data_IF_630219702289
#
_entry.id   IF_630219702289
#
_cell.length_a   1.000
_cell.length_b   1.000
_cell.length_c   1.000
_cell.angle_alpha   90.00
_cell.angle_beta   90.00
_cell.angle_gamma   90.00
#
_symmetry.space_group_name_H-M   'P 1'
#
loop_
_entity.id
_entity.type
_entity.pdbx_description
1 polymer ?
#
# COMPACT_ATOMS: atom_id res chain seq x y z
N UNK A 1 -21.54 -6.41 5.19
CA UNK A 1 -20.02 -6.17 4.53
C UNK A 1 -19.78 -6.10 3.29
N UNK A 2 -20.42 -7.10 2.75
CA UNK A 2 -19.72 -6.82 1.07
C UNK A 2 -20.71 -6.15 0.24
N UNK A 3 -21.68 -5.26 0.56
CA UNK A 3 -22.12 -4.58 0.44
C UNK A 3 -21.76 -3.18 0.44
N UNK A 4 -21.27 -2.72 1.44
CA UNK A 4 -20.18 -1.65 1.80
C UNK A 4 -18.83 -1.83 0.76
N UNK A 5 -18.00 -2.99 1.23
CA UNK A 5 -16.93 -3.25 0.70
C UNK A 5 -16.87 -2.87 -0.81
N UNK A 6 -18.47 -3.12 -1.81
CA UNK A 6 -18.81 -2.88 -3.12
C UNK A 6 -18.24 -1.66 -3.42
N UNK A 7 -18.88 -0.66 -2.48
CA UNK A 7 -19.27 0.77 -2.70
C UNK A 7 -18.12 1.45 -2.49
N UNK A 8 -17.19 1.21 -1.32
CA UNK A 8 -15.99 1.74 -1.35
C UNK A 8 -15.17 1.39 -2.88
N UNK A 9 -14.85 -0.05 -3.36
CA UNK A 9 -14.15 -0.04 -4.61
C UNK A 9 -14.78 1.16 -6.00
N UNK A 10 -16.40 1.19 -5.91
CA UNK A 10 -16.81 1.58 -7.14
C UNK A 10 -16.49 3.47 -6.79
N UNK A 11 -15.83 3.70 -5.48
CA UNK A 11 -15.58 5.15 -5.38
C UNK A 11 -14.19 5.22 -5.52
N UNK A 12 -13.82 6.99 -6.45
CA UNK A 12 -12.27 7.05 -6.76
C UNK A 12 -11.75 7.49 -5.19
N UNK A 13 -12.50 7.70 -4.26
CA UNK A 13 -11.88 7.58 -2.95
C UNK A 13 -11.59 6.46 -2.06
N UNK A 14 -12.25 5.25 -2.82
CA UNK A 14 -12.20 4.30 -1.69
C UNK A 14 -13.39 4.47 -0.48
N UNK A 15 -12.95 3.87 0.49
CA UNK A 15 -13.93 4.06 1.81
C UNK A 15 -14.11 5.43 2.48
N UNK A 16 -13.05 6.26 1.72
CA UNK A 16 -13.12 8.26 2.22
C UNK A 16 -14.22 8.99 1.62
N UNK A 17 -14.13 8.34 0.25
CA UNK A 17 -15.38 9.03 -0.55
C UNK A 17 -16.65 8.66 -0.45
N UNK A 18 -16.87 7.32 0.23
CA UNK A 18 -18.20 6.69 0.59
C UNK A 18 -18.43 7.10 1.97
N UNK A 19 -17.19 7.00 3.11
CA UNK A 19 -18.23 7.33 4.21
C UNK A 19 -17.44 8.92 4.69
N UNK A 20 -17.35 10.22 4.36
CA UNK A 20 -17.40 11.04 3.82
C UNK A 20 -16.19 12.12 4.72
N UNK A 21 -16.83 13.28 5.30
CA UNK A 21 -15.58 14.32 5.73
C UNK A 21 -14.69 13.50 6.99
N UNK A 22 -15.93 13.10 7.78
CA UNK A 22 -15.48 12.24 9.05
C UNK A 22 -14.71 11.26 8.82
N UNK A 23 -14.47 10.40 8.15
CA UNK A 23 -13.07 9.46 7.43
C UNK A 23 -11.93 10.18 7.18
N UNK A 24 -12.59 11.02 6.32
CA UNK A 24 -11.43 12.12 5.57
C UNK A 24 -10.54 12.68 6.68
N UNK A 25 -11.16 13.11 7.50
CA UNK A 25 -10.14 14.26 9.31
C UNK A 25 -9.84 12.57 9.83
N UNK A 26 -10.48 11.19 10.26
CA UNK A 26 -9.64 10.51 11.02
C UNK A 26 -8.59 9.58 10.35
N UNK A 27 -8.32 9.74 8.84
CA UNK A 27 -7.11 9.65 8.15
C UNK A 27 -6.26 10.49 8.42
N UNK A 28 -6.55 11.93 8.06
CA UNK A 28 -5.80 12.83 8.28
C UNK A 28 -5.13 12.78 9.76
N UNK A 29 -5.72 12.54 10.46
CA UNK A 29 -5.17 12.50 12.19
C UNK A 29 -3.76 11.66 12.60
N UNK A 30 -3.65 10.81 11.47
CA UNK A 30 -2.82 9.44 11.78
C UNK A 30 -1.63 10.37 11.73
N UNK A 31 -0.36 10.16 12.58
CA UNK A 31 0.79 10.71 12.59
C UNK A 31 1.84 9.91 12.31
N UNK A 32 1.41 8.48 12.42
CA UNK A 32 2.49 7.37 12.53
C UNK A 32 3.06 7.66 11.28
N UNK A 33 4.91 7.35 11.01
CA UNK A 33 5.19 7.18 9.30
C UNK A 33 4.55 6.11 8.97
N UNK A 34 4.20 6.01 7.47
CA UNK A 34 3.97 5.48 6.67
C UNK A 34 4.91 4.53 5.80
N UNK A 35 5.23 3.24 5.28
CA UNK A 35 5.96 2.98 4.46
C UNK A 35 5.14 2.07 4.02
N UNK A 36 5.04 2.46 2.08
CA UNK A 36 4.46 1.19 1.65
C UNK A 36 5.17 0.28 0.34
N UNK A 37 5.12 -0.88 0.50
CA UNK A 37 5.82 -1.94 -0.86
C UNK A 37 4.75 -2.41 -1.82
N UNK A 38 4.88 -1.57 -3.04
CA UNK A 38 4.13 -1.45 -3.98
C UNK A 38 4.55 -2.56 -5.40
N UNK A 39 3.94 -3.33 -6.30
CA UNK A 39 4.71 -4.07 -7.59
C UNK A 39 4.44 -3.18 -8.71
N UNK A 40 5.14 -3.41 -9.58
CA UNK A 40 4.69 -2.89 -10.88
C UNK A 40 3.79 -3.76 -11.59
N UNK A 41 4.19 -5.49 -11.64
CA UNK A 41 3.30 -6.60 -11.92
C UNK A 41 1.83 -6.54 -10.94
N UNK A 42 1.25 -5.93 -10.07
CA UNK A 42 0.24 -5.83 -9.34
C UNK A 42 -0.75 -5.05 -10.06
N UNK A 43 -1.64 -6.54 -10.78
CA UNK A 43 -2.61 -5.84 -11.55
C UNK A 43 -4.09 -5.00 -10.89
N UNK A 44 -4.03 -5.51 -9.53
CA UNK A 44 -4.92 -5.13 -8.69
C UNK A 44 -4.82 -3.51 -8.20
N UNK A 45 -3.35 -2.92 -7.64
CA UNK A 45 -3.01 -2.06 -6.84
C UNK A 45 -2.03 -1.43 -8.04
N UNK A 46 -2.65 -0.30 -8.83
CA UNK A 46 -1.38 0.49 -9.04
C UNK A 46 -0.93 1.68 -8.37
N UNK A 47 0.00 2.37 -9.00
CA UNK A 47 0.96 3.52 -8.70
C UNK A 47 -0.17 4.33 -8.20
N UNK A 48 -1.45 4.43 -9.35
CA UNK A 48 -2.39 5.73 -8.81
C UNK A 48 -3.49 5.11 -7.74
N UNK A 49 -3.21 4.19 -7.55
CA UNK A 49 -4.69 3.66 -6.59
C UNK A 49 -3.34 3.70 -5.22
N UNK A 50 -2.24 3.16 -4.92
CA UNK A 50 -1.40 3.59 -4.27
C UNK A 50 -1.48 4.88 -3.59
N UNK A 51 -0.91 5.71 -4.47
CA UNK A 51 -0.95 6.87 -4.14
C UNK A 51 -2.36 7.65 -3.57
N UNK A 52 -3.55 7.66 -4.12
CA UNK A 52 -4.85 7.85 -3.69
C UNK A 52 -4.79 7.47 -2.30
N UNK A 53 -4.57 6.73 -2.17
CA UNK A 53 -4.46 5.50 -0.40
C UNK A 53 -3.61 6.18 0.58
N UNK A 54 -2.52 6.82 0.02
CA UNK A 54 -1.40 7.84 0.79
C UNK A 54 -1.57 9.04 0.78
N UNK A 55 -2.88 10.05 0.08
CA UNK A 55 -3.36 10.89 -0.05
C UNK A 55 -3.98 11.36 1.61
N UNK A 56 -4.80 10.18 2.00
CA UNK A 56 -5.68 10.30 2.74
C UNK A 56 -4.84 10.19 4.33
N UNK A 57 -3.92 9.94 4.54
CA UNK A 57 -2.90 10.04 5.61
C UNK A 57 -1.99 11.43 5.46
N UNK A 58 -2.64 12.16 5.17
CA UNK A 58 -2.13 13.73 5.07
C UNK A 58 -1.02 14.41 6.26
N UNK A 59 -1.13 14.02 7.53
CA UNK A 59 -0.44 14.13 8.66
C UNK A 59 0.23 13.13 9.40
N UNK A 60 0.70 12.16 8.06
CA UNK A 60 1.80 11.31 8.38
C UNK A 60 2.94 11.37 7.59
N UNK A 61 4.07 11.35 7.87
CA UNK A 61 5.24 10.99 7.08
C UNK A 61 5.20 9.86 6.08
N UNK A 62 5.09 9.93 4.33
CA UNK A 62 4.92 9.03 3.79
C UNK A 62 5.85 8.48 2.87
N UNK A 63 6.24 7.32 2.77
CA UNK A 63 7.12 7.04 1.95
C UNK A 63 6.89 5.68 0.78
N UNK A 64 6.64 5.86 -0.36
CA UNK A 64 6.25 5.05 -1.35
C UNK A 64 7.04 4.32 -1.78
N UNK A 65 7.24 2.84 -1.82
CA UNK A 65 8.78 2.39 -2.41
C UNK A 65 7.93 1.69 -3.15
N UNK A 66 8.15 1.16 -4.83
CA UNK A 66 7.68 0.85 -5.69
C UNK A 66 8.62 -0.15 -6.45
N UNK A 67 8.28 -1.38 -6.39
CA UNK A 67 9.60 -2.48 -7.36
C UNK A 67 9.14 -3.37 -8.31
N UNK A 68 9.81 -3.30 -9.48
CA UNK A 68 9.63 -4.39 -10.32
C UNK A 68 10.23 -5.51 -10.10
N UNK A 69 9.73 -6.45 -10.65
CA UNK A 69 10.10 -7.90 -10.31
C UNK A 69 11.96 -7.87 -10.48
N UNK A 70 12.42 -7.46 -11.39
CA UNK A 70 13.21 -7.67 -11.83
C UNK A 70 14.38 -6.74 -10.76
N UNK A 71 14.02 -5.52 -10.39
CA UNK A 71 14.74 -5.12 -8.90
C UNK A 71 14.68 -5.88 -8.27
N UNK A 72 14.11 -6.75 -7.67
CA UNK A 72 14.17 -7.85 -6.78
C UNK A 72 15.31 -8.98 -7.16
N UNK A 73 15.76 -9.64 -8.42
CA UNK A 73 15.83 -10.46 -9.09
C UNK A 73 14.57 -11.81 -9.40
N UNK A 74 13.42 -11.58 -9.34
CA UNK A 74 12.30 -11.91 -9.34
C UNK A 74 11.54 -11.78 -10.54
N UNK A 75 11.49 -13.43 -10.96
CA UNK A 75 10.64 -13.34 -12.09
C UNK A 75 9.14 -12.61 -12.17
N UNK A 76 8.60 -12.64 -11.35
CA UNK A 76 6.95 -12.23 -10.71
C UNK A 76 6.87 -12.27 -8.90
N UNK A 77 6.45 -10.94 -8.91
CA UNK A 77 5.69 -10.63 -7.36
C UNK A 77 4.16 -10.99 -7.32
N UNK A 78 3.42 -9.90 -7.64
CA UNK A 78 1.98 -10.00 -8.46
C UNK A 78 1.42 -9.22 -7.08
N UNK A 79 -0.07 -9.48 -6.63
CA UNK A 79 -0.71 -8.94 -6.04
C UNK A 79 -0.22 -9.77 -4.39
N UNK A 80 -0.33 -11.04 -4.66
CA UNK A 80 0.27 -11.90 -3.34
C UNK A 80 1.66 -12.44 -2.79
N UNK A 81 2.47 -12.09 -3.91
CA UNK A 81 3.90 -12.35 -3.97
C UNK A 81 4.72 -12.30 -3.30
N UNK A 82 4.53 -10.96 -2.13
CA UNK A 82 4.73 -10.40 -1.03
C UNK A 82 4.98 -11.84 0.14
N UNK A 83 3.95 -12.49 0.15
CA UNK A 83 3.43 -13.50 0.99
C UNK A 83 4.88 -14.51 1.38
N UNK A 84 5.07 -15.24 -0.10
CA UNK A 84 5.73 -16.42 -0.28
C UNK A 84 6.92 -16.39 0.35
N UNK A 85 7.12 -17.57 0.60
CA UNK A 85 8.82 -17.42 1.39
C UNK A 85 9.95 -17.17 0.64
N UNK A 86 9.82 -17.55 -1.32
CA UNK A 86 10.67 -17.23 -1.83
C UNK A 86 11.31 -16.19 -1.91
N UNK A 87 10.51 -14.63 -1.69
CA UNK A 87 11.02 -13.77 -1.46
C UNK A 87 11.41 -13.22 -0.51
N UNK A 88 12.05 -14.63 0.50
CA UNK A 88 12.01 -13.36 1.42
C UNK A 88 13.54 -12.81 1.60
N UNK A 89 14.90 -13.56 0.69
CA UNK A 89 16.21 -12.79 0.60
C UNK A 89 15.96 -12.19 -0.09
N UNK A 90 15.14 -11.29 -1.60
CA UNK A 90 15.21 -10.85 -2.55
C UNK A 90 14.61 -9.47 -2.11
N UNK A 91 13.40 -9.39 -1.07
CA UNK A 91 12.39 -8.49 -0.79
C UNK A 91 12.51 -8.33 0.94
N UNK A 92 12.08 -9.10 1.75
CA UNK A 92 12.02 -9.13 3.28
C UNK A 92 13.40 -8.65 4.22
N UNK A 93 14.28 -9.20 3.84
CA UNK A 93 15.36 -8.77 4.41
C UNK A 93 16.42 -7.60 4.04
N UNK A 94 16.62 -7.19 2.58
CA UNK A 94 16.88 -6.14 1.99
C UNK A 94 16.00 -4.74 2.41
N UNK A 95 14.38 -4.79 2.27
CA UNK A 95 13.82 -3.80 2.32
C UNK A 95 12.94 -3.83 3.47
N UNK A 96 12.24 -5.15 3.49
CA UNK A 96 11.38 -5.03 4.90
C UNK A 96 12.19 -4.71 6.52
N UNK A 97 12.91 -5.25 6.66
CA UNK A 97 13.27 -5.61 7.95
C UNK A 97 13.61 -4.75 8.77
N UNK A 98 14.77 -3.81 7.42
CA UNK A 98 14.71 -2.12 7.64
C UNK A 98 14.13 -1.52 8.09
N UNK A 99 13.01 -1.15 7.68
CA UNK A 99 11.89 -0.36 7.73
C UNK A 99 11.67 -1.10 9.03
N UNK A 100 11.27 -2.00 9.26
CA UNK A 100 10.82 -2.31 11.37
C UNK A 100 11.58 -2.23 11.63
N UNK A 101 12.93 -2.46 11.86
CA UNK A 101 14.12 -2.19 12.66
C UNK A 101 14.67 -0.80 13.14
N UNK A 102 14.05 0.06 12.15
CA UNK A 102 13.91 1.99 12.46
C UNK A 102 12.99 2.40 12.70
N UNK A 103 12.18 1.59 13.39
CA UNK A 103 10.49 1.66 14.37
C UNK A 103 10.90 1.38 15.67
#
# INVERSE_FOLDING_TARGET
VMAQWRRWCLDPEYAVGVEGELARRLFAGVTTPIVSFSFTDDDFMSARNTESLHRFYAGAPRTMKRFAPADLGERQVGHFGFFRPEVAESLWRPHLLPELAAR
#
